data_IF_713069623514
#
_entry.id   IF_713069623514
#
_cell.length_a   1.000
_cell.length_b   1.000
_cell.length_c   1.000
_cell.angle_alpha   90.00
_cell.angle_beta   90.00
_cell.angle_gamma   90.00
#
_symmetry.space_group_name_H-M   'P 1'
#
loop_
_entity.id
_entity.type
_entity.pdbx_description
1 polymer ?
#
# COMPACT_ATOMS: atom_id res chain seq x y z
N UNK A 1 -13.23 -14.84 13.74
CA UNK A 1 -12.69 -13.65 13.11
C UNK A 1 -12.32 -12.60 13.70
N UNK A 2 -10.80 -12.19 14.75
CA UNK A 2 -10.55 -10.98 15.33
C UNK A 2 -10.25 -10.02 14.29
N UNK A 3 -11.12 -8.38 14.58
CA UNK A 3 -10.68 -7.85 13.69
C UNK A 3 -9.82 -6.85 14.30
N UNK A 4 -8.70 -6.45 13.87
CA UNK A 4 -7.33 -5.20 14.75
C UNK A 4 -7.46 -4.24 14.17
N UNK A 5 -8.41 -3.84 15.03
CA UNK A 5 -8.74 -2.18 15.41
C UNK A 5 -7.14 -1.24 16.13
N UNK A 6 -6.37 -0.78 15.96
CA UNK A 6 -5.40 0.06 16.55
C UNK A 6 -5.95 0.33 17.65
N UNK A 7 -4.36 0.06 18.62
CA UNK A 7 -4.91 0.12 20.00
C UNK A 7 -6.11 -0.85 20.48
N UNK A 8 -7.01 -1.79 19.93
CA UNK A 8 -7.98 -2.58 21.13
C UNK A 8 -7.19 -3.73 20.80
N UNK A 9 -6.55 -4.45 22.15
CA UNK A 9 -6.93 -5.89 22.37
C UNK A 9 -7.82 -6.82 21.84
N UNK A 10 -7.90 -8.03 21.44
CA UNK A 10 -8.04 -8.81 20.65
C UNK A 10 -8.00 -9.95 21.72
N UNK A 11 -8.98 -10.32 22.94
CA UNK A 11 -8.42 -11.69 23.81
C UNK A 11 -8.97 -12.66 22.74
N UNK A 12 -8.52 -14.01 22.61
CA UNK A 12 -8.85 -15.11 22.08
C UNK A 12 -7.98 -16.42 23.12
N UNK A 13 -9.01 -17.34 23.12
CA UNK A 13 -8.49 -18.80 23.92
C UNK A 13 -7.56 -19.76 22.93
N UNK A 14 -7.77 -19.37 21.47
CA UNK A 14 -6.57 -19.99 20.09
C UNK A 14 -5.07 -19.07 20.29
N UNK A 15 -4.34 -20.07 19.84
CA UNK A 15 -2.82 -19.47 20.61
C UNK A 15 -2.46 -18.92 18.98
N UNK A 16 -3.56 -18.96 18.14
CA UNK A 16 -3.40 -18.20 16.59
C UNK A 16 -4.55 -17.19 16.69
N UNK A 17 -4.07 -16.49 15.40
CA UNK A 17 -5.40 -15.29 15.02
C UNK A 17 -4.77 -15.08 13.58
N UNK A 18 -6.01 -15.04 12.80
CA UNK A 18 -5.92 -14.23 11.22
C UNK A 18 -6.00 -13.04 11.52
N UNK A 19 -5.36 -11.91 10.85
CA UNK A 19 -5.48 -10.64 10.51
C UNK A 19 -5.91 -10.49 9.12
N UNK A 20 -7.53 -9.98 9.34
CA UNK A 20 -8.66 -10.48 8.37
C UNK A 20 -8.37 -8.89 8.05
N UNK A 21 -7.50 -8.36 6.66
CA UNK A 21 -7.70 -6.89 6.07
C UNK A 21 -8.86 -7.16 4.90
N UNK A 22 -9.55 -5.83 4.40
CA UNK A 22 -10.94 -5.86 3.31
C UNK A 22 -9.62 -4.59 2.72
N UNK A 23 -11.41 -4.10 1.37
CA UNK A 23 -10.67 -2.57 1.18
C UNK A 23 -11.11 -1.63 1.49
N UNK A 24 -11.74 -1.96 2.58
CA UNK A 24 -12.24 -0.80 3.03
C UNK A 24 -11.90 -0.82 5.08
N UNK A 25 -10.99 -2.09 5.30
CA UNK A 25 -10.03 -1.83 6.32
C UNK A 25 -8.58 -2.76 6.15
N UNK A 26 -7.99 -1.65 5.61
CA UNK A 26 -6.56 -2.44 5.14
C UNK A 26 -5.61 -1.84 5.55
N UNK A 27 -4.36 -2.01 6.20
CA UNK A 27 -3.01 -1.45 6.84
C UNK A 27 -2.54 -0.82 5.90
N UNK A 28 -2.15 0.59 6.14
CA UNK A 28 -1.77 1.91 5.11
C UNK A 28 0.07 1.22 5.02
N UNK A 29 0.39 1.20 3.86
CA UNK A 29 1.68 0.52 3.74
C UNK A 29 2.64 1.63 4.46
N UNK A 30 3.48 0.49 5.05
CA UNK A 30 4.77 1.27 5.88
C UNK A 30 4.28 -0.47 7.37
N UNK A 31 5.28 0.41 7.81
CA UNK A 31 5.43 -0.42 9.32
C UNK A 31 4.94 -0.48 10.72
N UNK A 32 3.95 -1.56 11.18
CA UNK A 32 2.96 -2.01 11.67
C UNK A 32 3.61 -2.89 12.70
N UNK A 33 3.25 -2.48 13.62
CA UNK A 33 3.87 -3.34 15.18
C UNK A 33 2.86 -4.22 15.73
N UNK A 34 2.91 -5.63 16.29
CA UNK A 34 1.66 -6.17 16.31
C UNK A 34 2.21 -6.92 17.85
N UNK A 35 1.70 -6.67 18.85
CA UNK A 35 2.18 -7.58 20.29
C UNK A 35 1.27 -8.62 21.38
N UNK A 36 1.58 -9.42 21.67
CA UNK A 36 1.41 -10.37 22.01
C UNK A 36 1.14 -10.61 23.49
N UNK A 37 0.34 -10.72 24.38
CA UNK A 37 0.47 -11.03 26.13
C UNK A 37 -0.40 -12.23 26.24
N UNK A 38 0.51 -13.24 26.46
CA UNK A 38 -0.45 -14.79 27.40
C UNK A 38 -0.41 -14.37 28.55
N UNK A 39 -1.83 -15.05 29.14
CA UNK A 39 -2.08 -15.09 30.49
C UNK A 39 -2.77 -16.44 30.69
N UNK A 40 -2.26 -17.09 32.22
CA UNK A 40 -2.12 -18.40 32.61
C UNK A 40 -3.58 -18.49 33.44
N UNK A 41 -3.65 -20.05 33.71
CA UNK A 41 -5.67 -20.04 34.09
C UNK A 41 -5.50 -19.75 35.86
N UNK A 42 -4.03 -19.40 36.11
CA UNK A 42 -4.25 -18.75 37.35
C UNK A 42 -4.15 -17.20 37.28
N UNK A 43 -4.47 -16.55 36.43
CA UNK A 43 -4.36 -15.43 35.77
C UNK A 43 -2.92 -14.26 35.66
N UNK A 44 -1.18 -15.09 35.66
CA UNK A 44 -0.63 -14.51 35.38
C UNK A 44 -0.16 -14.57 33.71
N UNK A 45 0.45 -12.85 33.63
CA UNK A 45 0.53 -12.14 32.46
C UNK A 45 2.03 -12.73 31.95
N UNK A 46 2.34 -12.92 31.22
CA UNK A 46 3.65 -12.88 30.34
C UNK A 46 4.11 -11.32 30.38
N UNK A 47 5.46 -11.02 30.12
CA UNK A 47 5.58 -9.69 29.35
C UNK A 47 5.76 -9.67 27.66
N UNK A 48 5.49 -8.43 27.62
CA UNK A 48 4.87 -8.68 26.00
C UNK A 48 5.83 -9.14 24.80
N UNK A 49 5.36 -9.40 24.32
CA UNK A 49 6.38 -9.91 22.73
C UNK A 49 5.81 -9.22 22.01
N UNK A 50 6.73 -8.58 21.07
CA UNK A 50 6.27 -7.72 19.47
C UNK A 50 6.99 -8.47 18.21
N UNK A 51 6.54 -7.92 17.41
CA UNK A 51 6.54 -8.81 15.43
C UNK A 51 6.31 -7.17 15.09
N UNK A 52 7.42 -6.83 14.05
CA UNK A 52 7.02 -5.68 12.95
C UNK A 52 6.56 -6.50 11.80
N UNK A 53 5.35 -6.40 11.23
CA UNK A 53 5.06 -6.23 9.79
C UNK A 53 5.53 -5.05 8.68
N UNK A 54 5.95 -5.60 7.72
CA UNK A 54 6.32 -4.28 6.37
C UNK A 54 5.10 -4.60 5.54
N UNK A 55 4.01 -3.86 5.54
CA UNK A 55 2.95 -4.00 3.97
C UNK A 55 3.91 -2.82 2.71
N UNK A 56 3.78 -3.31 2.18
CA UNK A 56 4.87 -3.23 1.15
C UNK A 56 3.81 -2.81 -0.19
N UNK A 57 4.03 -1.69 -1.04
CA UNK A 57 3.89 -1.65 -2.48
C UNK A 57 4.74 -2.52 -3.61
N UNK A 58 4.33 -3.52 -4.57
CA UNK A 58 5.23 -3.98 -5.05
C UNK A 58 4.69 -4.41 -6.63
N UNK A 59 3.73 -2.85 -6.75
CA UNK A 59 3.00 -2.89 -8.09
C UNK A 59 4.13 -1.92 -8.65
N UNK A 60 3.97 -2.30 -9.96
CA UNK A 60 4.61 -0.97 -11.00
C UNK A 60 3.67 0.13 -11.50
N UNK A 61 3.68 1.56 -11.29
CA UNK A 61 2.98 2.39 -11.80
C UNK A 61 2.86 1.91 -13.08
N UNK A 62 1.47 2.09 -13.63
CA UNK A 62 0.87 2.28 -15.26
C UNK A 62 0.57 4.09 -15.88
N UNK A 63 1.45 3.76 -16.90
CA UNK A 63 1.94 5.05 -17.73
C UNK A 63 0.74 5.20 -18.82
N UNK A 64 -0.04 5.97 -18.24
CA UNK A 64 -1.05 6.51 -19.61
C UNK A 64 -0.54 8.07 -20.02
N UNK A 65 -0.61 8.31 -21.23
CA UNK A 65 -0.18 8.98 -21.85
C UNK A 65 -1.41 9.95 -23.19
N UNK A 66 -1.34 10.68 -22.97
CA UNK A 66 -2.34 11.69 -24.23
C UNK A 66 -1.40 12.71 -24.66
N UNK A 67 -2.13 13.05 -26.29
CA UNK A 67 -1.08 13.41 -27.12
C UNK A 67 -2.25 14.23 -27.78
N UNK A 68 -2.29 15.20 -28.75
CA UNK A 68 -2.87 15.66 -30.23
C UNK A 68 -2.39 14.25 -30.86
N UNK A 69 -3.44 13.71 -32.11
CA UNK A 69 -3.04 13.27 -33.20
C UNK A 69 -2.17 13.96 -34.15
N UNK A 70 -2.06 15.52 -34.50
CA UNK A 70 -1.53 16.12 -35.62
C UNK A 70 -1.28 17.37 -34.92
N UNK A 71 -0.78 18.19 -35.20
CA UNK A 71 0.17 19.60 -34.98
C UNK A 71 0.17 19.96 -36.25
N UNK A 72 -0.16 21.63 -36.20
CA UNK A 72 0.01 22.31 -37.11
C UNK A 72 1.57 22.68 -37.49
N UNK A 73 2.38 23.25 -38.48
CA UNK A 73 3.43 22.80 -38.71
C UNK A 73 4.19 24.54 -38.26
N UNK A 74 5.50 24.25 -37.45
CA UNK A 74 5.86 25.51 -36.09
C UNK A 74 4.67 25.88 -34.86
N UNK A 75 4.01 24.97 -34.70
CA UNK A 75 3.06 24.81 -33.19
C UNK A 75 3.53 23.86 -32.81
N UNK A 76 3.47 24.85 -31.21
CA UNK A 76 3.93 23.93 -29.34
C UNK A 76 2.62 22.68 -29.58
N UNK A 77 2.75 22.39 -29.02
CA UNK A 77 1.84 21.14 -27.93
C UNK A 77 1.94 20.30 -26.90
N UNK A 78 1.47 20.17 -26.39
CA UNK A 78 1.43 19.55 -25.04
C UNK A 78 1.30 17.89 -25.18
N UNK A 79 1.78 17.29 -24.31
CA UNK A 79 1.86 15.59 -23.79
C UNK A 79 1.42 15.59 -22.56
N UNK A 80 0.26 14.88 -21.96
CA UNK A 80 -0.28 14.66 -20.73
C UNK A 80 -0.03 13.11 -20.22
N UNK A 81 0.41 13.59 -19.50
CA UNK A 81 0.89 11.82 -18.25
C UNK A 81 0.01 11.93 -17.30
N UNK A 82 -0.89 12.84 -17.01
CA UNK A 82 -1.41 13.29 -15.53
C UNK A 82 -2.18 12.08 -15.33
N UNK A 83 -3.05 11.27 -16.64
CA UNK A 83 -3.70 9.76 -15.80
C UNK A 83 -2.80 8.91 -15.69
N UNK A 84 -1.43 8.46 -15.54
CA UNK A 84 -0.82 7.72 -14.68
C UNK A 84 -1.30 7.42 -13.59
N UNK A 85 -1.40 6.03 -13.28
CA UNK A 85 -1.66 5.93 -11.68
C UNK A 85 -0.46 4.42 -11.24
N UNK A 86 -0.72 4.67 -10.19
CA UNK A 86 -0.31 3.58 -9.21
C UNK A 86 -1.36 3.07 -8.25
N UNK A 87 -1.97 1.33 -9.10
CA UNK A 87 -2.23 0.50 -7.97
C UNK A 87 -2.17 -0.50 -6.87
N UNK A 88 -0.76 -0.35 -6.57
CA UNK A 88 -0.48 -0.75 -5.34
C UNK A 88 -0.59 -0.30 -4.16
N UNK A 89 -0.74 1.18 -4.58
CA UNK A 89 -1.47 1.93 -3.20
C UNK A 89 -0.22 2.73 -3.26
N UNK A 90 0.98 3.12 -3.88
CA UNK A 90 2.73 4.03 -3.87
C UNK A 90 1.74 5.26 -4.88
N UNK A 91 2.47 6.05 -5.41
CA UNK A 91 2.71 6.88 -5.98
C UNK A 91 3.42 7.44 -7.00
N UNK A 92 2.54 7.91 -8.40
CA UNK A 92 3.80 8.70 -9.08
C UNK A 92 4.46 9.40 -8.72
N UNK A 93 5.88 9.61 -8.85
CA UNK A 93 6.41 11.27 -8.04
C UNK A 93 7.42 11.45 -9.16
N UNK A 94 7.62 10.80 -10.39
CA UNK A 94 8.27 11.05 -11.64
C UNK A 94 7.46 10.40 -12.78
N UNK A 95 8.29 11.27 -13.88
CA UNK A 95 8.12 11.40 -15.17
C UNK A 95 9.49 11.54 -16.37
N UNK A 96 9.52 10.33 -16.46
CA UNK A 96 10.55 10.22 -17.48
C UNK A 96 10.11 10.13 -19.47
N UNK A 97 10.74 11.52 -19.83
CA UNK A 97 10.26 11.84 -20.87
C UNK A 97 11.38 11.37 -22.28
N UNK A 98 10.44 10.30 -23.24
CA UNK A 98 11.80 10.14 -24.31
C UNK A 98 10.96 10.56 -25.55
N UNK A 99 11.88 11.32 -26.59
CA UNK A 99 11.32 11.38 -27.84
C UNK A 99 12.41 10.48 -28.56
N UNK A 100 10.88 9.81 -29.41
CA UNK A 100 11.72 7.94 -30.00
C UNK A 100 12.25 8.82 -31.57
N UNK A 101 12.10 9.84 -31.82
CA UNK A 101 12.08 10.91 -33.75
C UNK A 101 11.07 9.80 -34.48
N UNK A 102 11.08 9.72 -35.49
CA UNK A 102 10.75 9.04 -36.81
C UNK A 102 11.18 7.85 -36.80
N UNK A 103 10.41 7.12 -37.09
CA UNK A 103 10.51 5.74 -38.11
C UNK A 103 12.05 6.30 -38.87
#
# INVERSE_FOLDING_TARGET
>A
MAQFIINQEVKTDTPTVEVTLSATNALPLGRHTFRLVVVDDSGNASIPDEVVVIVADTSAPTAVLSAPRSVAFSTSFNLDGSRSFDAGGGRVTTYLWTYMGQP
#
